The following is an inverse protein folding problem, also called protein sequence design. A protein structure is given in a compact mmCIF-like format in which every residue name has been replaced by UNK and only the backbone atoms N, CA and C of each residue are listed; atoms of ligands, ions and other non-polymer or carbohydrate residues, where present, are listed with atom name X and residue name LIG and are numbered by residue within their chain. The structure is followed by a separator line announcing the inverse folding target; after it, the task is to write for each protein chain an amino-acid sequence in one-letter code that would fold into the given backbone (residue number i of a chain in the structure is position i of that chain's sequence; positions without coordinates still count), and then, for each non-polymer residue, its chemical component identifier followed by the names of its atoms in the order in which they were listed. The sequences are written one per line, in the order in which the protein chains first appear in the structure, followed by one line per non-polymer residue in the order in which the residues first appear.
data_IF_537544421825
#
_entry.id   IF_537544421825
#
_cell.length_a   1.000
_cell.length_b   1.000
_cell.length_c   1.000
_cell.angle_alpha   90.00
_cell.angle_beta   90.00
_cell.angle_gamma   90.00
#
_symmetry.space_group_name_H-M   'P 1'
#
loop_
_entity.id
_entity.type
_entity.pdbx_description
1 polymer ?
#
# COMPACT_ATOMS: atom_id res chain seq x y z
N UNK A 1 9.41 -8.19 9.30
CA UNK A 1 8.84 -6.71 9.21
C UNK A 1 8.57 -6.22 8.11
N UNK A 2 7.23 -5.48 7.87
CA UNK A 2 6.57 -4.98 6.94
C UNK A 2 7.07 -3.66 6.59
N UNK A 3 7.36 -2.82 5.31
CA UNK A 3 7.73 -1.96 5.41
C UNK A 3 7.02 -0.52 6.03
N UNK A 4 5.85 -0.37 6.99
CA UNK A 4 4.74 0.28 6.97
C UNK A 4 4.30 0.09 8.79
N UNK A 5 4.75 -1.17 9.51
CA UNK A 5 3.94 -1.72 10.00
C UNK A 5 3.89 -0.42 11.66
N UNK A 6 4.80 -0.02 11.50
CA UNK A 6 5.19 1.11 12.83
C UNK A 6 4.44 2.31 12.57
N UNK A 7 4.80 2.79 11.56
CA UNK A 7 4.33 4.16 10.30
C UNK A 7 3.32 3.92 9.29
N UNK A 8 1.77 3.30 9.70
CA UNK A 8 0.94 3.26 8.60
C UNK A 8 0.40 4.75 8.23
N UNK A 9 1.09 5.48 8.84
CA UNK A 9 0.21 6.68 8.23
C UNK A 9 1.19 7.56 7.08
N UNK A 10 2.56 6.54 7.06
CA UNK A 10 3.64 7.03 6.03
C UNK A 10 2.95 6.41 4.63
N UNK A 11 2.38 5.45 4.81
CA UNK A 11 1.58 4.58 3.41
C UNK A 11 0.54 5.46 2.79
N UNK A 12 -0.36 6.02 4.15
CA UNK A 12 -1.37 7.04 3.33
C UNK A 12 -0.58 8.48 2.58
N UNK A 13 0.17 9.14 3.28
CA UNK A 13 0.97 9.81 3.02
C UNK A 13 1.50 10.37 1.80
N UNK A 14 2.36 8.57 1.47
CA UNK A 14 2.40 8.29 0.06
C UNK A 14 1.71 8.56 -0.95
N UNK A 15 0.52 7.29 -0.60
CA UNK A 15 -1.13 7.56 -1.26
C UNK A 15 -1.45 8.28 -1.55
N UNK A 16 -1.48 9.36 -0.88
CA UNK A 16 -2.04 10.92 -1.28
C UNK A 16 -1.06 12.11 -2.21
N UNK A 17 0.16 11.70 -2.03
CA UNK A 17 1.17 12.20 -2.91
C UNK A 17 0.98 11.73 -4.01
N UNK A 18 0.77 10.37 -4.74
CA UNK A 18 0.77 9.97 -5.82
C UNK A 18 -0.50 10.00 -6.51
N UNK A 19 -1.80 10.73 -5.58
CA UNK A 19 -3.43 10.65 -6.08
C UNK A 19 -3.36 12.58 -6.43
N UNK A 20 -2.29 13.30 -5.81
CA UNK A 20 -2.27 14.32 -5.91
C UNK A 20 -3.05 15.59 -5.24
N UNK A 21 -3.29 14.26 -4.06
CA UNK A 21 -4.88 15.23 -2.67
C UNK A 21 -4.03 15.15 -1.50
N UNK A 22 -4.97 16.24 -1.08
CA UNK A 22 -4.30 16.38 0.12
C UNK A 22 -4.47 15.55 1.50
N UNK A 23 -3.57 15.24 2.20
CA UNK A 23 -3.57 14.24 3.45
C UNK A 23 -4.44 14.59 4.42
N UNK A 24 -5.29 13.85 4.66
CA UNK A 24 -5.83 14.29 5.99
C UNK A 24 -5.90 14.41 7.15
N UNK A 25 -5.76 15.28 7.71
CA UNK A 25 -5.30 15.46 8.96
C UNK A 25 -5.78 14.16 10.23
N UNK A 26 -4.57 13.59 10.86
CA UNK A 26 -4.89 12.82 11.66
C UNK A 26 -5.76 12.89 12.47
N UNK A 27 -6.72 14.05 13.10
CA UNK A 27 -7.61 14.10 13.70
C UNK A 27 -8.67 13.88 12.98
N UNK A 28 -8.91 13.79 12.03
CA UNK A 28 -10.16 13.70 10.72
C UNK A 28 -10.26 11.97 10.39
N UNK A 29 -9.17 11.48 10.40
CA UNK A 29 -9.16 9.53 9.84
C UNK A 29 -8.23 9.04 11.27
N UNK A 30 -8.96 8.08 11.00
CA UNK A 30 -8.03 6.74 11.43
C UNK A 30 -7.93 5.64 10.44
N UNK A 31 -5.81 5.01 10.86
CA UNK A 31 -5.57 4.18 9.32
C UNK A 31 -5.56 2.79 10.59
N UNK A 32 -5.92 1.76 10.37
CA UNK A 32 -5.43 0.24 10.89
C UNK A 32 -4.64 -0.62 10.11
N UNK A 33 -3.59 -1.19 10.55
CA UNK A 33 -3.10 -2.63 9.73
C UNK A 33 -4.44 -3.46 9.79
N UNK A 34 -4.39 -3.87 9.32
CA UNK A 34 -5.28 -5.42 9.18
C UNK A 34 -4.95 -6.79 8.36
N UNK A 35 -4.02 -7.14 8.68
CA UNK A 35 -2.71 -8.02 8.78
C UNK A 35 -2.84 -7.86 6.90
N UNK A 36 -1.73 -8.98 6.45
CA UNK A 36 -1.44 -9.43 5.13
C UNK A 36 -2.31 -10.62 4.49
N UNK A 37 -3.17 -10.93 5.00
CA UNK A 37 -4.32 -12.19 4.31
C UNK A 37 -5.40 -11.75 4.50
N UNK A 38 -5.99 -11.90 2.94
CA UNK A 38 -7.24 -12.00 2.14
C UNK A 38 -7.80 -13.49 1.79
N UNK A 39 -9.37 -13.59 2.01
CA UNK A 39 -9.84 -15.02 1.23
C UNK A 39 -9.93 -14.55 -0.09
N UNK A 40 -9.17 -15.63 -1.38
CA UNK A 40 -9.97 -15.14 -2.25
C UNK A 40 -11.32 -15.79 -2.52
N UNK A 41 -11.74 -14.88 -3.82
CA UNK A 41 -12.95 -15.05 -3.78
C UNK A 41 -13.65 -16.45 -5.20
N UNK A 42 -14.45 -17.66 -4.75
CA UNK A 42 -14.65 -18.35 -5.53
C UNK A 42 -13.67 -19.25 -5.20
N UNK A 43 -12.98 -19.90 -4.44
CA UNK A 43 -12.13 -21.34 -4.62
C UNK A 43 -13.13 -21.85 -3.47
N UNK A 44 -14.30 -21.97 -3.50
CA UNK A 44 -14.79 -23.38 -2.70
C UNK A 44 -14.44 -25.05 -2.99
N UNK A 45 -13.29 -25.58 -2.64
CA UNK A 45 -13.31 -26.60 -2.84
C UNK A 45 -14.46 -27.99 -2.82
N UNK A 46 -15.13 -27.85 -3.21
CA UNK A 46 -16.10 -28.84 -3.03
C UNK A 46 -16.03 -30.74 -2.86
N UNK A 47 -15.70 -30.75 -1.28
CA UNK A 47 -15.04 -32.26 -0.95
C UNK A 47 -14.09 -32.16 -0.18
N UNK A 48 -13.91 -31.23 -0.22
CA UNK A 48 -12.32 -31.55 1.07
C UNK A 48 -13.00 -31.29 2.57
N UNK A 49 -12.24 -31.96 3.07
CA UNK A 49 -12.86 -31.97 4.62
C UNK A 49 -11.69 -31.36 5.33
N UNK A 50 -10.87 -30.11 4.80
CA UNK A 50 -10.46 -29.42 5.06
C UNK A 50 -10.31 -28.04 3.93
N UNK A 51 -11.29 -26.93 4.77
CA UNK A 51 -11.20 -26.18 3.67
C UNK A 51 -10.55 -25.20 3.32
N UNK A 52 -9.17 -25.74 2.65
CA UNK A 52 -8.51 -25.02 1.72
C UNK A 52 -8.95 -23.71 1.28
N UNK A 53 -9.19 -22.48 2.05
CA UNK A 53 -9.19 -20.78 1.73
C UNK A 53 -8.38 -20.71 0.81
N UNK A 54 -8.79 -20.25 -0.09
CA UNK A 54 -7.17 -19.60 -1.03
C UNK A 54 -6.35 -18.51 -0.45
N UNK A 55 -5.93 -18.55 0.53
CA UNK A 55 -4.95 -17.55 0.78
C UNK A 55 -4.24 -16.39 0.51
N UNK A 56 -5.01 -15.34 0.16
CA UNK A 56 -3.84 -14.23 -0.67
C UNK A 56 -2.90 -13.63 0.28
N UNK A 57 -1.84 -13.55 0.42
CA UNK A 57 -0.93 -12.45 1.29
C UNK A 57 -0.52 -11.65 0.46
N UNK A 58 -0.74 -10.27 0.89
CA UNK A 58 -0.05 -9.38 0.55
C UNK A 58 0.76 -8.95 1.46
N UNK A 59 1.81 -7.86 1.27
CA UNK A 59 2.72 -7.51 2.54
C UNK A 59 1.97 -6.94 3.33
N UNK A 60 1.26 -5.84 3.20
CA UNK A 60 0.13 -5.12 3.74
C UNK A 60 -1.72 -4.20 3.65
N UNK A 61 -2.04 -4.59 4.55
CA UNK A 61 -3.98 -4.22 4.46
C UNK A 61 -3.47 -3.04 4.58
N UNK A 62 -4.09 -1.88 5.04
CA UNK A 62 -4.72 -0.66 5.20
C UNK A 62 -6.06 -0.76 5.66
N UNK A 63 -6.78 -0.28 6.08
CA UNK A 63 -8.32 0.46 5.93
C UNK A 63 -7.95 1.91 6.70
N UNK A 64 -8.50 2.69 5.94
CA UNK A 64 -8.59 4.29 6.46
C UNK A 64 -9.99 4.67 6.85
N UNK A 65 -10.82 4.96 8.31
CA UNK A 65 -11.56 5.48 8.78
C UNK A 65 -12.00 6.89 8.93
N UNK A 66 -13.16 7.36 8.81
CA UNK A 66 -13.38 8.96 9.32
C UNK A 66 -13.47 8.81 11.02
N UNK A 67 -12.70 9.51 11.27
CA UNK A 67 -13.18 10.45 12.76
C UNK A 67 -14.51 11.51 12.52
N UNK A 68 -15.10 11.07 13.69
CA UNK A 68 -16.41 11.74 13.50
C UNK A 68 -16.60 12.77 14.74
N UNK A 69 -17.37 13.87 14.27
CA UNK A 69 -16.87 14.70 15.66
C UNK A 69 -17.23 14.82 16.61
N UNK A 70 -17.60 13.35 17.89
CA UNK A 70 -18.03 13.03 18.31
C UNK A 70 -16.42 12.49 19.50
N UNK A 71 -15.55 12.29 18.45
CA UNK A 71 -14.15 12.00 18.45
C UNK A 71 -14.38 10.19 17.74
N UNK A 72 -15.36 9.56 17.79
CA UNK A 72 -15.73 8.53 17.39
C UNK A 72 -15.27 8.07 15.59
N UNK A 73 -15.27 6.71 15.72
CA UNK A 73 -14.27 6.19 14.67
C UNK A 73 -15.53 5.48 13.81
N UNK A 74 -15.22 5.61 12.47
CA UNK A 74 -16.72 4.63 11.47
C UNK A 74 -16.13 3.83 11.50
N UNK A 75 -17.43 2.67 11.87
CA UNK A 75 -17.09 1.13 11.30
C UNK A 75 -17.24 0.93 9.90
N UNK A 76 -17.05 1.61 8.84
CA UNK A 76 -17.11 1.55 7.72
C UNK A 76 -16.03 1.92 7.14
N UNK A 77 -14.96 1.63 6.53
CA UNK A 77 -13.77 2.27 6.16
C UNK A 77 -14.32 2.87 4.74
N UNK A 78 -13.44 4.06 5.14
CA UNK A 78 -13.63 4.84 3.33
C UNK A 78 -13.25 4.79 2.28
N UNK A 79 -11.81 4.16 2.99
CA UNK A 79 -10.93 3.61 2.02
C UNK A 79 -9.98 2.38 1.90
N UNK A 80 -9.46 1.74 1.32
CA UNK A 80 -8.37 0.55 1.35
C UNK A 80 -7.24 0.21 0.89
N UNK A 81 -5.98 0.83 1.16
CA UNK A 81 -5.12 0.05 0.73
C UNK A 81 -4.75 -0.81 0.69
N UNK A 82 -4.14 -1.64 -0.27
CA UNK A 82 -3.12 -2.96 -0.29
C UNK A 82 -1.64 -2.43 -1.26
N UNK A 83 -0.95 -2.27 0.47
CA UNK A 83 0.73 -2.27 -0.16
C UNK A 83 1.48 -3.30 -0.78
N UNK A 84 2.34 -3.47 -1.49
CA UNK A 84 3.23 -4.72 -2.19
C UNK A 84 4.33 -3.78 -2.68
N UNK A 85 5.42 -4.67 -2.14
CA UNK A 85 6.48 -4.96 -2.61
C UNK A 85 7.43 -5.61 -3.68
N UNK A 86 7.69 -4.81 -4.86
CA UNK A 86 8.04 -5.23 -5.87
C UNK A 86 9.69 -5.17 -6.24
N UNK A 87 10.32 -6.37 -5.83
CA UNK A 87 11.67 -6.65 -5.89
C UNK A 87 12.24 -7.35 -7.11
N UNK A 88 11.08 -7.94 -8.32
CA UNK A 88 11.81 -8.64 -9.32
C UNK A 88 10.97 -8.21 -10.40
N UNK A 89 11.07 -8.57 -11.38
CA UNK A 89 10.10 -8.94 -12.56
C UNK A 89 8.91 -9.89 -12.71
N UNK A 90 7.80 -10.09 -12.42
CA UNK A 90 7.31 -10.95 -11.95
C UNK A 90 5.46 -10.61 -12.89
N UNK A 91 5.64 -11.86 -14.09
CA UNK A 91 4.45 -10.97 -14.85
C UNK A 91 2.92 -12.08 -14.02
N UNK A 92 3.14 -12.72 -13.43
CA UNK A 92 2.28 -13.56 -12.71
C UNK A 92 1.55 -12.31 -12.01
N UNK A 93 2.23 -11.32 -10.79
CA UNK A 93 1.98 -10.28 -10.10
C UNK A 93 0.66 -9.72 -10.41
N UNK A 94 0.32 -9.42 -11.76
CA UNK A 94 -0.57 -8.80 -12.05
C UNK A 94 -1.97 -9.49 -11.80
N UNK A 95 -2.47 -10.93 -11.78
CA UNK A 95 -3.23 -11.29 -11.29
C UNK A 95 -3.49 -11.81 -10.23
N UNK A 96 -2.37 -11.69 -9.11
CA UNK A 96 -2.43 -11.94 -7.84
C UNK A 96 -3.06 -10.96 -7.32
N UNK A 97 -2.69 -9.70 -7.77
CA UNK A 97 -2.71 -7.96 -7.75
C UNK A 97 -4.33 -8.03 -7.93
N UNK A 98 -4.88 -8.27 -9.27
CA UNK A 98 -5.91 -8.19 -9.29
C UNK A 98 -7.37 -8.52 -8.51
N UNK A 99 -6.56 -9.83 -7.75
CA UNK A 99 -7.46 -10.86 -6.94
C UNK A 99 -7.35 -10.49 -5.80
N UNK A 100 -6.13 -9.85 -5.24
CA UNK A 100 -6.05 -9.16 -4.08
C UNK A 100 -7.27 -7.75 -4.07
N UNK A 101 -7.22 -6.95 -5.16
CA UNK A 101 -8.32 -5.90 -4.70
C UNK A 101 -9.71 -6.09 -4.91
N UNK A 102 -9.82 -7.30 -5.43
CA UNK A 102 -11.24 -7.85 -5.23
C UNK A 102 -11.79 -8.37 -4.27
N UNK A 103 -10.72 -8.97 -3.63
CA UNK A 103 -10.96 -9.72 -2.23
C UNK A 103 -10.88 -9.01 -1.33
N UNK A 104 -10.35 -7.77 -1.25
CA UNK A 104 -10.16 -6.64 -0.43
C UNK A 104 -11.57 -5.97 -0.40
N UNK A 105 -12.20 -5.83 -1.66
CA UNK A 105 -13.71 -5.10 -2.28
C UNK A 105 -14.60 -6.36 -0.89
N UNK A 106 -14.69 -7.56 -1.04
CA UNK A 106 -16.25 -8.13 -0.67
C UNK A 106 -15.46 -8.53 0.92
N UNK A 107 -14.30 -8.52 1.51
CA UNK A 107 -14.00 -8.47 3.07
C UNK A 107 -14.39 -7.52 3.56
N UNK A 108 -14.33 -6.30 3.15
CA UNK A 108 -14.38 -5.03 3.91
C UNK A 108 -15.93 -4.23 3.34
N UNK A 109 -16.60 -4.70 2.55
CA UNK A 109 -17.54 -4.30 1.95
C UNK A 109 -18.02 -2.89 1.32
N UNK A 110 -16.69 -3.07 0.80
CA UNK A 110 -16.42 -1.42 -0.23
C UNK A 110 -16.43 -1.36 -1.41
N UNK A 111 -16.99 -0.40 -2.41
CA UNK A 111 -16.71 -0.40 -3.72
C UNK A 111 -15.44 -0.14 -3.74
N UNK A 112 -15.04 -0.83 -5.19
CA UNK A 112 -13.68 -1.18 -5.69
C UNK A 112 -13.13 -0.12 -6.05
N UNK A 113 -13.83 0.90 -6.51
CA UNK A 113 -13.25 2.31 -6.69
C UNK A 113 -12.53 2.77 -5.56
N UNK A 114 -12.66 2.70 -4.14
CA UNK A 114 -12.13 2.99 -2.74
C UNK A 114 -10.86 2.05 -2.71
N UNK A 115 -10.78 1.30 -3.33
CA UNK A 115 -9.24 0.26 -2.99
C UNK A 115 -8.33 1.06 -4.16
N UNK A 116 -7.18 0.89 -3.35
CA UNK A 116 -5.81 1.27 -4.19
C UNK A 116 -5.06 0.36 -3.40
N UNK A 117 -3.78 0.47 -4.59
CA UNK A 117 -2.34 -0.83 -4.21
C UNK A 117 -1.23 0.11 -4.23
N UNK A 118 -0.92 0.26 -3.33
CA UNK A 118 0.38 1.25 -3.39
C UNK A 118 1.27 -0.26 -3.64
N UNK A 119 2.25 -0.26 -4.91
CA UNK A 119 2.99 -0.69 -5.09
C UNK A 119 4.46 0.43 -5.10
N UNK A 120 5.90 -1.09 -4.24
CA UNK A 120 6.27 -0.13 -4.06
C UNK A 120 7.80 -0.69 -4.70
N UNK A 121 8.52 -0.71 -5.70
CA UNK A 121 9.48 -0.97 -6.64
C UNK A 121 10.71 -0.35 -6.59
N UNK A 122 11.93 -0.66 -5.46
CA UNK A 122 13.14 0.43 -5.53
C UNK A 122 13.73 0.52 -6.91
N UNK A 123 13.71 -0.60 -7.71
CA UNK A 123 14.69 -0.85 -9.01
C UNK A 123 14.06 0.11 -9.68
N UNK A 124 14.61 1.22 -10.54
CA UNK A 124 14.45 2.06 -12.09
C UNK A 124 13.53 0.99 -13.05
N UNK A 125 14.10 0.07 -13.35
CA UNK A 125 14.30 -0.55 -14.14
C UNK A 125 12.83 -1.26 -13.82
N UNK A 126 12.50 -2.13 -12.94
CA UNK A 126 11.57 -2.73 -12.19
C UNK A 126 10.04 -1.49 -12.32
N UNK A 127 10.56 -0.57 -12.39
CA UNK A 127 9.59 0.69 -12.32
C UNK A 127 8.59 0.81 -13.60
N UNK A 128 10.18 0.99 -14.66
CA UNK A 128 9.98 1.19 -15.68
C UNK A 128 8.68 -0.10 -16.56
N UNK A 129 9.16 -1.16 -16.22
CA UNK A 129 8.62 -2.33 -16.71
C UNK A 129 6.88 -2.72 -16.29
N UNK A 130 7.04 -2.23 -15.08
CA UNK A 130 5.64 -2.13 -13.98
C UNK A 130 4.49 -1.24 -15.25
N UNK A 131 4.97 0.00 -15.26
CA UNK A 131 4.31 0.88 -15.57
C UNK A 131 4.08 0.61 -17.39
N UNK A 132 5.04 0.23 -18.29
CA UNK A 132 4.76 0.17 -19.62
C UNK A 132 4.20 -1.53 -20.22
N UNK A 133 4.59 -2.08 -19.38
CA UNK A 133 3.92 -3.55 -19.21
C UNK A 133 3.09 -4.43 -18.61
N UNK A 134 3.03 -3.98 -17.49
CA UNK A 134 2.50 -4.92 -16.38
C UNK A 134 1.08 -3.96 -16.41
N UNK A 135 0.99 -2.77 -15.49
CA UNK A 135 -0.10 -2.17 -15.01
C UNK A 135 -1.28 -1.67 -16.56
N UNK A 136 -1.09 -1.82 -17.70
CA UNK A 136 -1.86 -1.19 -18.97
C UNK A 136 -2.58 -2.12 -19.06
N UNK A 137 -2.43 -3.28 -18.69
CA UNK A 137 -3.30 -4.83 -18.91
C UNK A 137 -3.90 -5.13 -17.60
N UNK A 138 -3.67 -4.12 -16.71
CA UNK A 138 -4.76 -4.58 -15.28
C UNK A 138 -5.96 -3.32 -15.47
N UNK A 139 -7.29 -3.77 -14.83
CA UNK A 139 -8.71 -3.13 -15.36
C UNK A 139 -8.44 -1.88 -14.09
N UNK A 140 -8.24 -2.52 -13.19
CA UNK A 140 -7.28 -1.43 -11.64
C UNK A 140 -6.24 -1.12 -11.49
N UNK A 141 -5.86 0.24 -11.79
CA UNK A 141 -4.20 0.44 -12.25
C UNK A 141 -3.79 0.51 -10.46
N UNK A 142 -2.70 0.04 -10.40
CA UNK A 142 -2.27 0.14 -9.21
C UNK A 142 -0.73 1.72 -9.03
N UNK A 143 -1.17 2.14 -8.30
CA UNK A 143 -0.48 3.49 -7.74
C UNK A 143 1.01 2.68 -7.79
N UNK A 144 2.08 3.48 -8.53
CA UNK A 144 3.19 2.93 -8.03
C UNK A 144 4.19 3.97 -7.40
N UNK A 145 4.68 3.65 -6.32
CA UNK A 145 5.79 4.49 -5.70
C UNK A 145 6.96 4.79 -6.41
N UNK A 146 7.31 6.38 -6.40
CA UNK A 146 8.76 6.93 -6.69
C UNK A 146 9.40 7.84 -6.02
N UNK A 147 10.16 8.46 -6.41
CA UNK A 147 10.66 9.24 -5.75
C UNK A 147 10.21 10.72 -5.62
N UNK A 148 9.56 10.85 -6.43
CA UNK A 148 8.29 12.56 -6.40
C UNK A 148 7.55 12.26 -5.05
N UNK A 149 7.20 10.95 -4.58
CA UNK A 149 5.78 10.95 -3.60
C UNK A 149 6.59 10.54 -1.89
N UNK A 150 8.11 9.99 -1.94
CA UNK A 150 8.78 9.88 -1.13
C UNK A 150 9.67 11.49 -0.81
N UNK A 151 8.58 11.62 0.61
CA UNK A 151 9.74 12.77 1.42
C UNK A 151 10.95 11.83 1.15
N UNK A 152 12.06 13.65 1.49
CA UNK A 152 13.25 13.37 1.83
C UNK A 152 13.48 13.93 3.28
N UNK A 153 14.25 13.31 3.43
CA UNK A 153 14.27 13.29 5.13
C UNK A 153 15.89 13.70 5.23
N UNK A 154 16.01 15.02 5.73
CA UNK A 154 17.85 15.71 5.63
C UNK A 154 18.08 15.99 7.15
N UNK A 155 16.70 15.74 8.10
CA UNK A 155 16.80 16.25 9.73
C UNK A 155 17.31 14.85 10.31
N UNK A 156 18.73 14.77 10.71
CA UNK A 156 19.01 13.35 11.39
C UNK A 156 17.75 12.67 12.78
N UNK A 157 17.99 13.93 13.41
CA UNK A 157 16.87 14.04 14.49
C UNK A 157 15.55 13.84 14.14
N UNK A 158 14.67 13.74 12.71
CA UNK A 158 13.71 13.25 12.39
C UNK A 158 14.08 11.96 12.17
N UNK A 159 14.76 11.50 11.50
CA UNK A 159 14.85 10.29 11.23
C UNK A 159 14.73 9.06 12.44
N UNK A 160 15.36 9.48 13.54
CA UNK A 160 15.19 8.24 14.95
C UNK A 160 13.41 8.12 15.03
N UNK A 161 13.04 9.36 14.60
CA UNK A 161 11.40 9.54 15.04
C UNK A 161 10.55 9.03 14.10
N UNK A 162 11.04 8.55 12.42
CA UNK A 162 10.38 7.89 11.67
C UNK A 162 10.70 6.94 10.85
N UNK A 163 11.99 5.74 11.67
CA UNK A 163 13.14 4.90 10.81
C UNK A 163 11.86 4.24 9.37
N UNK A 164 10.79 3.53 9.05
CA UNK A 164 10.43 3.54 8.12
C UNK A 164 10.10 4.61 6.99
N UNK A 165 9.78 6.18 7.50
CA UNK A 165 10.48 7.11 6.35
C UNK A 165 11.90 7.45 6.18
N UNK A 166 12.60 7.35 6.83
CA UNK A 166 14.24 7.15 6.66
C UNK A 166 14.79 6.03 5.61
N UNK A 167 14.44 4.56 5.95
CA UNK A 167 14.72 3.77 4.87
C UNK A 167 14.24 3.96 3.80
N UNK A 168 12.66 4.52 3.32
CA UNK A 168 12.08 4.62 2.33
C UNK A 168 12.90 5.87 1.52
N UNK A 169 13.28 7.37 1.98
CA UNK A 169 14.06 8.18 1.72
C UNK A 169 15.68 7.67 0.92
N UNK A 170 16.22 6.80 2.18
CA UNK A 170 17.57 6.62 1.60
C UNK A 170 17.19 5.39 0.35
N UNK A 171 16.17 4.42 0.72
CA UNK A 171 16.14 3.63 -1.00
C UNK A 171 15.50 4.68 -2.43
N UNK A 172 14.65 6.09 -1.80
CA UNK A 172 14.70 6.61 -3.14
C UNK A 172 15.98 7.65 -3.78
N UNK A 173 16.32 8.44 -2.32
CA UNK A 173 17.17 9.66 -2.80
C UNK A 173 18.79 9.20 -1.95
N UNK A 174 18.99 8.16 -1.92
CA UNK A 174 20.05 7.82 -1.36
C UNK A 174 21.35 8.01 -2.57
N UNK A 175 20.85 8.10 -4.13
CA UNK A 175 22.05 8.76 -4.75
C UNK A 175 21.62 10.06 -5.02
N UNK A 176 20.88 11.19 -4.55
CA UNK A 176 20.75 13.18 -4.49
C UNK A 176 22.02 13.05 -3.58
N UNK A 177 22.64 13.88 -4.01
CA UNK A 177 24.12 14.46 -3.56
C UNK A 177 23.08 15.38 -2.38
N UNK A 178 21.99 16.03 -2.30
CA UNK A 178 21.27 16.88 -1.41
C UNK A 178 21.07 16.14 -0.01
N UNK A 179 21.17 14.74 -0.36
CA UNK A 179 20.86 13.84 0.93
C UNK A 179 21.55 13.03 1.95
N UNK A 180 23.11 13.58 1.33
CA UNK A 180 24.37 13.07 2.29
C UNK A 180 24.79 14.60 2.16
N UNK A 181 24.65 15.50 3.13
CA UNK A 181 26.18 16.09 3.96
C UNK A 181 25.88 16.10 5.44
N UNK A 182 26.65 14.70 5.32
CA UNK A 182 26.73 14.00 6.42
C UNK A 182 28.56 14.42 6.93
#
# INVERSE_FOLDING_TARGET
MTLFSRDPYLALECACRIQGKPIPPASEIAVFDRGSTLSRPGLYVVGAKNDVSGEIVCDLILSVHQRLPDGTISKVARLIWIVEVQMCRDPSRAQAWSDAMTAAARKFSIDPSKIDMLVVCPDPGGRGWLRTRLFPRMKLQPSLLTRAHVPTLQDVARLGLRPEAAVLSAVFHGRDPRCLAV
#
